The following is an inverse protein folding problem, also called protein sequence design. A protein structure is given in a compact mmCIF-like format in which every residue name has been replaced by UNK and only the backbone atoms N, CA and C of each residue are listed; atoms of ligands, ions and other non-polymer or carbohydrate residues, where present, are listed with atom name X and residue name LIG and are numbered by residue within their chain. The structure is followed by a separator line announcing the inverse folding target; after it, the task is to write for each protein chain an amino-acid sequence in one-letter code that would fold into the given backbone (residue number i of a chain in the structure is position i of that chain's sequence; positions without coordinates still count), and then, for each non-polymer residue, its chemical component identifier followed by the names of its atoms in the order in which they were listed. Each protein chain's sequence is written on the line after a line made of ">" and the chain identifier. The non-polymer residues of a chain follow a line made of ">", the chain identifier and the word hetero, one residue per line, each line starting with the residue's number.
data_IF_378837377997
#
_entry.id   IF_378837377997
#
_cell.length_a   1.000
_cell.length_b   1.000
_cell.length_c   1.000
_cell.angle_alpha   90.00
_cell.angle_beta   90.00
_cell.angle_gamma   90.00
#
_symmetry.space_group_name_H-M   'P 1'
#
loop_
_entity.id
_entity.type
_entity.pdbx_description
1 polymer ?
#
# COMPACT_ATOMS: atom_id res chain seq x y z
N UNK A 1 -8.43 15.78 2.34
CA UNK A 1 -7.71 14.89 1.55
C UNK A 1 -8.44 13.33 1.37
N UNK A 2 -7.81 12.44 0.36
CA UNK A 2 -7.80 11.31 0.33
C UNK A 2 -7.01 10.57 1.34
N UNK A 3 -7.82 9.49 1.41
CA UNK A 3 -7.30 8.38 2.53
C UNK A 3 -8.41 7.17 1.93
N UNK A 4 -7.60 5.71 2.17
CA UNK A 4 -8.38 4.46 1.97
C UNK A 4 -8.59 4.36 3.32
N UNK A 5 -9.92 3.37 3.32
CA UNK A 5 -10.25 3.85 4.75
C UNK A 5 -10.47 1.83 5.21
N UNK A 6 -9.86 1.82 6.07
CA UNK A 6 -10.05 -0.13 6.56
C UNK A 6 -10.60 0.08 7.93
N UNK A 7 -11.50 -0.93 8.03
CA UNK A 7 -12.80 -1.05 8.87
C UNK A 7 -12.86 -2.66 9.43
N UNK A 8 -11.89 -3.04 10.59
CA UNK A 8 -11.24 -4.59 10.62
C UNK A 8 -10.95 -5.11 9.46
N UNK A 9 -10.34 -4.98 8.53
CA UNK A 9 -9.85 -5.47 7.59
C UNK A 9 -9.10 -6.70 7.52
N UNK A 10 -8.87 -7.68 6.62
CA UNK A 10 -7.54 -8.85 6.92
C UNK A 10 -7.14 -8.13 5.64
N UNK A 11 -5.89 -7.84 5.68
CA UNK A 11 -4.68 -7.17 4.49
C UNK A 11 -3.27 -8.44 4.14
N UNK A 12 -3.62 -9.02 2.98
CA UNK A 12 -2.96 -9.68 1.98
C UNK A 12 -2.20 -8.74 1.67
N UNK A 13 -0.51 -8.54 1.81
CA UNK A 13 0.54 -8.15 0.52
C UNK A 13 0.38 -9.08 -0.23
N UNK A 14 0.67 -8.90 -1.51
CA UNK A 14 1.22 -9.71 -2.60
C UNK A 14 1.57 -8.53 -3.87
N UNK A 15 2.88 -7.87 -3.17
CA UNK A 15 3.35 -6.62 -4.03
C UNK A 15 4.86 -7.73 -5.05
N UNK A 16 5.26 -7.07 -5.66
CA UNK A 16 6.41 -7.61 -6.53
C UNK A 16 7.34 -8.33 -5.81
N UNK A 17 7.75 -9.46 -6.15
CA UNK A 17 8.93 -10.18 -5.74
C UNK A 17 10.07 -9.48 -4.50
N UNK A 18 10.52 -8.40 -5.36
CA UNK A 18 11.44 -7.39 -5.08
C UNK A 18 11.08 -6.48 -3.62
N UNK A 19 9.48 -6.38 -3.19
CA UNK A 19 9.46 -5.90 -2.15
C UNK A 19 9.32 -6.53 -0.83
N UNK A 20 9.89 -6.19 -0.31
CA UNK A 20 10.10 -6.67 1.50
C UNK A 20 9.24 -7.18 2.29
N UNK A 21 8.56 -5.55 2.39
CA UNK A 21 7.40 -5.31 3.13
C UNK A 21 6.56 -3.59 2.77
N UNK A 22 5.34 -3.45 3.64
CA UNK A 22 5.11 -2.41 3.24
C UNK A 22 4.29 -1.91 4.86
N UNK A 23 4.56 -0.60 4.59
CA UNK A 23 4.04 -0.35 5.74
C UNK A 23 2.69 1.17 5.03
N UNK A 24 1.49 0.66 5.99
CA UNK A 24 0.00 1.41 5.65
C UNK A 24 -0.23 3.01 6.11
N UNK A 25 0.75 2.95 7.35
CA UNK A 25 0.66 4.36 8.50
C UNK A 25 -0.93 4.29 8.93
N UNK A 26 -1.53 3.50 9.26
CA UNK A 26 -2.57 2.77 10.07
C UNK A 26 -2.35 3.19 11.44
N UNK A 27 -1.17 3.09 11.90
CA UNK A 27 -0.95 3.75 13.12
C UNK A 27 0.08 4.50 13.46
N UNK A 28 -0.17 5.37 14.81
CA UNK A 28 1.23 6.72 14.82
C UNK A 28 2.68 5.79 14.80
N UNK A 29 2.96 4.51 15.69
CA UNK A 29 3.79 3.32 15.12
C UNK A 29 4.28 3.20 14.12
N UNK A 30 3.29 3.15 12.64
CA UNK A 30 3.91 2.17 11.78
C UNK A 30 3.83 0.97 12.07
N UNK A 31 3.23 0.12 10.89
CA UNK A 31 3.36 -1.21 11.12
C UNK A 31 3.93 -1.70 9.55
N UNK A 32 5.07 -2.54 9.29
CA UNK A 32 5.31 -3.26 8.11
C UNK A 32 4.46 -4.67 8.01
N UNK A 33 3.80 -4.02 7.17
CA UNK A 33 3.16 -5.72 6.66
C UNK A 33 3.84 -6.67 5.71
N UNK A 34 4.74 -7.82 6.05
CA UNK A 34 5.57 -8.61 5.44
C UNK A 34 5.14 -8.98 3.66
N UNK A 35 5.56 -8.44 2.66
CA UNK A 35 5.23 -8.94 1.76
C UNK A 35 5.08 -11.02 1.00
N UNK A 36 4.78 -11.49 2.32
CA UNK A 36 4.67 -12.77 2.09
C UNK A 36 3.50 -13.72 1.48
N UNK A 37 2.66 -12.83 1.06
CA UNK A 37 1.36 -13.48 0.01
C UNK A 37 0.46 -14.27 0.94
N UNK A 38 0.48 -13.81 2.06
CA UNK A 38 -0.50 -13.94 3.70
C UNK A 38 -1.38 -13.08 3.87
N UNK A 39 -2.94 -13.43 4.45
CA UNK A 39 -3.49 -12.60 4.94
C UNK A 39 -3.01 -12.59 6.42
N UNK A 40 -2.90 -11.22 6.77
CA UNK A 40 -2.57 -10.61 8.06
C UNK A 40 -3.37 -11.64 9.45
N UNK A 41 -2.73 -12.27 10.28
CA UNK A 41 -3.51 -12.96 12.12
C UNK A 41 -4.50 -11.98 12.16
N UNK A 42 -4.22 -10.92 12.48
CA UNK A 42 -4.66 -9.81 12.89
C UNK A 42 -6.04 -8.94 12.16
N UNK A 43 -6.87 -8.70 12.04
CA UNK A 43 -7.45 -7.24 11.26
C UNK A 43 -6.86 -5.68 11.92
N UNK A 44 -6.65 -5.09 10.83
CA UNK A 44 -6.96 -3.67 10.91
C UNK A 44 -7.72 -2.05 10.52
N UNK A 45 -7.70 -1.56 11.15
CA UNK A 45 -8.90 -0.54 11.19
C UNK A 45 -7.68 1.10 11.23
N UNK A 46 -8.10 1.69 10.44
CA UNK A 46 -7.92 2.97 10.03
C UNK A 46 -7.52 4.18 8.92
N UNK A 47 -7.13 4.95 8.82
CA UNK A 47 -7.14 5.45 7.34
C UNK A 47 -5.67 6.04 6.90
N UNK A 48 -5.48 5.26 5.65
CA UNK A 48 -4.41 5.16 4.86
C UNK A 48 -4.35 6.23 4.27
N UNK A 49 -3.53 7.23 4.11
CA UNK A 49 -3.32 8.01 3.33
C UNK A 49 -2.10 8.28 2.82
N UNK A 50 -1.54 7.92 2.74
CA UNK A 50 0.17 7.15 2.20
C UNK A 50 0.48 5.62 2.12
N UNK A 51 1.16 5.15 1.45
CA UNK A 51 1.84 3.16 1.85
C UNK A 51 3.42 3.92 1.75
N UNK A 52 4.49 3.06 2.44
CA UNK A 52 5.40 3.28 2.02
C UNK A 52 6.01 1.77 1.87
N UNK A 53 6.74 1.29 0.27
CA UNK A 53 7.11 0.47 0.05
C UNK A 53 8.93 -0.06 0.72
N UNK A 54 9.25 -1.12 1.12
CA UNK A 54 10.47 -1.32 1.62
C UNK A 54 11.04 -2.46 0.60
N UNK A 55 12.30 -2.45 0.06
CA UNK A 55 12.63 -3.54 -0.78
C UNK A 55 13.65 -4.63 -0.18
N UNK A 56 13.66 -5.80 -0.90
CA UNK A 56 14.68 -6.67 -0.24
C UNK A 56 16.10 -5.99 -0.37
N UNK A 57 16.79 -5.80 -1.20
CA UNK A 57 17.89 -5.56 -1.08
C UNK A 57 18.45 -4.20 -1.97
N UNK A 58 19.00 -2.78 -1.16
CA UNK A 58 19.12 -1.96 -1.79
C UNK A 58 20.20 -1.71 -3.26
N UNK A 59 20.37 -0.85 -4.00
CA UNK A 59 18.88 -0.64 -4.73
C UNK A 59 17.91 -1.56 -5.54
N UNK A 60 16.40 -0.93 -5.06
CA UNK A 60 16.05 0.57 -5.09
C UNK A 60 15.95 0.64 -3.60
N UNK A 61 16.27 2.24 -3.06
CA UNK A 61 15.51 2.79 -1.67
C UNK A 61 14.48 2.93 -1.24
N UNK A 62 13.59 2.82 0.11
CA UNK A 62 12.37 2.77 0.02
C UNK A 62 11.63 3.77 -0.61
N UNK A 63 10.31 3.70 -1.11
CA UNK A 63 9.18 4.46 -1.74
C UNK A 63 8.09 4.71 -0.90
N UNK A 64 7.85 5.76 -0.94
CA UNK A 64 6.52 6.54 -0.53
C UNK A 64 5.02 6.74 -1.71
N UNK A 65 4.21 6.35 -1.27
CA UNK A 65 3.08 6.19 -2.24
C UNK A 65 2.13 7.57 -1.43
N UNK A 66 0.97 8.03 -2.13
CA UNK A 66 -0.13 9.25 -1.69
C UNK A 66 -1.33 8.20 -2.60
N UNK A 67 -2.21 8.40 -1.69
CA UNK A 67 -3.77 8.09 -2.21
C UNK A 67 -4.25 8.53 -3.48
N UNK A 68 -3.95 8.11 -4.50
CA UNK A 68 -5.19 8.61 -6.21
C UNK A 68 -6.28 8.74 -6.05
N UNK A 69 -6.72 7.29 -5.78
CA UNK A 69 -8.61 6.88 -5.44
C UNK A 69 -8.09 6.67 -4.15
N UNK A 70 -9.49 6.90 -3.46
CA UNK A 70 -9.82 6.71 -2.01
C UNK A 70 -10.29 5.36 -2.41
N UNK A 71 -10.87 4.52 -1.08
CA UNK A 71 -11.71 3.32 -1.12
C UNK A 71 -12.02 3.81 0.29
N UNK A 72 -13.22 2.87 0.69
CA UNK A 72 -13.69 2.33 2.08
C UNK A 72 -13.94 0.72 1.59
N UNK A 73 -13.69 0.03 2.69
CA UNK A 73 -13.17 -0.95 2.43
C UNK A 73 -14.76 -1.32 3.34
N UNK A 74 -15.44 -2.66 3.17
CA UNK A 74 -16.52 -3.13 4.23
C UNK A 74 -15.82 -3.41 5.68
N UNK A 75 -16.90 -3.69 6.30
CA UNK A 75 -16.48 -4.16 8.06
C UNK A 75 -15.46 -5.62 7.70
N UNK A 76 -14.65 -6.37 8.00
CA UNK A 76 -14.32 -7.65 8.09
C UNK A 76 -13.46 -8.41 6.37
N UNK A 77 -13.83 -7.01 5.66
CA UNK A 77 -12.82 -7.42 4.34
C UNK A 77 -11.46 -8.17 4.40
N UNK A 78 -11.68 -9.28 3.48
CA UNK A 78 -10.14 -9.52 3.06
C UNK A 78 -9.57 -8.40 1.40
N UNK A 79 -8.62 -8.01 2.33
CA UNK A 79 -7.95 -7.21 0.98
C UNK A 79 -6.67 -7.29 0.42
N UNK A 80 -6.17 -7.50 -0.74
CA UNK A 80 -5.07 -7.31 -1.39
C UNK A 80 -4.87 -6.42 -1.81
N UNK A 81 -3.42 -6.23 -1.79
CA UNK A 81 -2.01 -4.81 -2.09
C UNK A 81 -1.40 -5.79 -2.91
N UNK A 82 -1.26 -5.22 -4.15
CA UNK A 82 -0.44 -5.65 -5.18
C UNK A 82 0.16 -3.99 -6.07
N UNK A 83 1.25 -4.42 -7.21
CA UNK A 83 2.07 -3.73 -7.60
C UNK A 83 3.27 -3.30 -6.68
N UNK A 84 4.10 -2.34 -6.82
CA UNK A 84 4.96 -2.00 -5.98
C UNK A 84 6.38 -2.43 -7.09
N UNK A 85 6.70 -2.83 -8.21
CA UNK A 85 7.86 -2.92 -8.95
C UNK A 85 8.48 -2.16 -9.02
N UNK A 86 10.09 -2.15 -8.77
CA UNK A 86 10.68 -1.29 -9.25
C UNK A 86 10.23 -0.07 -10.32
N UNK A 87 10.27 0.89 -10.22
CA UNK A 87 9.86 1.85 -11.78
C UNK A 87 8.64 2.28 -11.49
N UNK A 88 7.14 1.32 -10.97
CA UNK A 88 5.75 1.27 -11.44
C UNK A 88 5.75 2.56 -10.40
N UNK A 89 4.82 3.35 -11.08
CA UNK A 89 4.25 4.60 -10.34
C UNK A 89 2.91 4.52 -9.44
N UNK A 90 2.40 2.77 -9.31
CA UNK A 90 1.40 2.48 -8.86
C UNK A 90 1.36 1.48 -7.82
N UNK A 91 0.31 1.41 -6.53
CA UNK A 91 0.38 0.61 -5.78
C UNK A 91 -1.13 0.15 -5.69
N UNK A 92 -1.88 -0.76 -5.32
CA UNK A 92 -3.30 -1.14 -5.87
C UNK A 92 -3.69 -1.58 -4.48
N UNK A 93 -4.95 -1.49 -3.93
CA UNK A 93 -5.55 -2.31 -2.97
C UNK A 93 -7.55 -2.98 -3.21
N UNK A 94 -7.25 -3.94 -3.34
CA UNK A 94 -8.69 -4.48 -3.76
C UNK A 94 -9.38 -5.39 -2.78
N UNK A 95 -10.55 -5.74 -2.96
CA UNK A 95 -11.31 -6.28 -2.05
C UNK A 95 -12.18 -7.55 -3.33
N UNK A 96 -12.46 -8.73 -2.33
CA UNK A 96 -12.83 -9.61 -3.43
C UNK A 96 -13.98 -9.29 -3.92
N UNK A 97 -14.84 -7.94 -3.64
CA UNK A 97 -16.15 -7.71 -4.55
C UNK A 97 -15.58 -6.46 -5.67
N UNK A 98 -14.52 -6.17 -5.35
CA UNK A 98 -14.19 -5.56 -6.40
C UNK A 98 -14.25 -3.89 -6.51
N UNK A 99 -14.16 -3.70 -5.00
CA UNK A 99 -13.57 -2.38 -4.10
C UNK A 99 -12.03 -2.02 -4.45
N UNK A 100 -11.69 -1.25 -4.96
CA UNK A 100 -10.32 -1.02 -5.47
C UNK A 100 -9.78 0.92 -4.90
N UNK A 101 -9.10 1.22 -4.36
CA UNK A 101 -7.89 1.74 -4.12
C UNK A 101 -6.72 1.98 -4.61
N UNK A 102 -5.98 3.47 -4.89
CA UNK A 102 -5.03 3.35 -5.48
C UNK A 102 -3.97 4.14 -4.42
N UNK A 103 -2.57 3.84 -4.79
CA UNK A 103 -1.61 4.45 -4.56
C UNK A 103 -0.95 5.39 -5.55
N UNK A 104 -0.43 6.50 -5.59
CA UNK A 104 0.56 6.53 -6.74
C UNK A 104 1.92 7.64 -5.98
N UNK A 105 3.13 6.96 -6.81
CA UNK A 105 3.99 7.32 -6.76
C UNK A 105 4.57 8.99 -6.99
N UNK A 106 4.13 9.90 -6.34
CA UNK A 106 4.06 11.32 -6.30
C UNK A 106 5.37 11.61 -6.76
N UNK A 107 6.09 11.79 -7.86
CA UNK A 107 7.37 12.51 -7.80
C UNK A 107 8.11 13.28 -6.84
N UNK A 108 9.03 12.96 -6.16
CA UNK A 108 10.01 14.31 -6.14
C UNK A 108 9.96 14.78 -7.84
N UNK A 109 10.10 15.72 -7.66
CA UNK A 109 10.84 17.10 -9.00
C UNK A 109 11.04 15.85 -9.98
N UNK A 110 9.36 16.31 -10.91
CA UNK A 110 9.90 16.61 -12.46
C UNK A 110 11.06 17.73 -12.42
N UNK A 111 12.09 17.36 -12.48
CA UNK A 111 13.42 18.05 -12.87
C UNK A 111 12.72 18.25 -15.11
N UNK A 112 12.12 19.95 -14.52
CA UNK A 112 12.17 20.56 -15.67
C UNK A 112 13.49 20.47 -16.64
N UNK A 113 13.81 19.40 -17.60
CA UNK A 113 14.87 19.93 -18.12
C UNK A 113 14.89 21.00 -19.29
N UNK A 114 15.45 22.23 -18.55
CA UNK A 114 15.82 23.57 -19.27
C UNK A 114 17.14 23.49 -19.98
#
# INVERSE_FOLDING_TARGET
>A
MASIKFNNNYIRVNCDPTVKSVNLFLSDKGEELPNDGKFSTKPYSGDSKKIRLTYKVPPPAPATYNVLNAVTFPENAQVTITGGADGTQLVMVEDKNGNKGTWGLVGGEEEEEE
#
